data_IF_857467247187
#
_entry.id   IF_857467247187
#
_cell.length_a   1.000
_cell.length_b   1.000
_cell.length_c   1.000
_cell.angle_alpha   90.00
_cell.angle_beta   90.00
_cell.angle_gamma   90.00
#
_symmetry.space_group_name_H-M   'P 1'
#
loop_
_entity.id
_entity.type
_entity.pdbx_description
1 polymer ?
#
# COMPACT_ATOMS: atom_id res chain seq x y z
N UNK A 1 -4.47 -18.37 -9.69
CA UNK A 1 -3.65 -16.91 -9.23
C UNK A 1 -4.81 -15.96 -8.29
N UNK A 2 -4.24 -15.08 -7.37
CA UNK A 2 -4.77 -14.77 -6.95
C UNK A 2 -4.98 -12.99 -7.29
N UNK A 3 -6.09 -12.07 -7.34
CA UNK A 3 -6.47 -11.27 -7.95
C UNK A 3 -6.97 -9.93 -7.05
N UNK A 4 -7.19 -9.18 -6.86
CA UNK A 4 -7.42 -7.73 -6.18
C UNK A 4 -7.72 -7.04 -7.42
N UNK A 5 -9.23 -7.04 -7.41
CA UNK A 5 -10.17 -6.21 -8.01
C UNK A 5 -10.51 -5.25 -7.48
N UNK A 6 -11.06 -3.82 -7.52
CA UNK A 6 -11.77 -2.97 -6.65
C UNK A 6 -11.97 -2.05 -7.65
N UNK A 7 -13.25 -1.17 -7.37
CA UNK A 7 -13.43 0.04 -8.49
C UNK A 7 -14.61 1.34 -7.61
N UNK A 8 -14.48 2.07 -7.67
CA UNK A 8 -15.59 2.93 -6.76
C UNK A 8 -16.05 3.74 -8.30
N UNK A 9 -17.19 4.55 -8.20
CA UNK A 9 -17.81 5.24 -8.98
C UNK A 9 -17.41 7.05 -8.80
N UNK A 10 -17.65 7.17 -7.81
CA UNK A 10 -16.86 8.68 -7.24
C UNK A 10 -16.31 8.22 -5.21
N UNK A 11 -15.92 9.14 -4.93
CA UNK A 11 -15.64 9.30 -3.69
C UNK A 11 -15.08 11.12 -3.39
N UNK A 12 -15.11 11.41 -1.68
CA UNK A 12 -15.27 12.43 -1.21
C UNK A 12 -15.08 12.46 0.17
N UNK A 13 -14.95 13.75 0.80
CA UNK A 13 -15.24 14.55 1.87
C UNK A 13 -16.59 15.40 2.31
N UNK A 14 -17.83 14.48 2.86
CA UNK A 14 -18.93 15.64 3.05
C UNK A 14 -19.51 16.02 1.58
N UNK A 15 -19.24 17.22 1.28
CA UNK A 15 -20.28 17.25 0.11
C UNK A 15 -18.88 17.61 -1.25
N UNK A 16 -17.59 17.76 -1.08
CA UNK A 16 -16.98 17.85 -1.58
C UNK A 16 -16.76 16.04 -2.59
N UNK A 17 -16.60 16.22 -3.61
CA UNK A 17 -16.45 15.03 -4.62
C UNK A 17 -15.10 15.30 -5.24
N UNK A 18 -14.38 14.52 -4.31
CA UNK A 18 -12.67 14.84 -4.69
C UNK A 18 -12.06 13.68 -5.88
N UNK A 19 -12.97 12.59 -5.92
CA UNK A 19 -12.44 11.34 -7.32
C UNK A 19 -13.38 10.69 -7.76
N UNK A 20 -13.11 10.75 -9.47
CA UNK A 20 -14.08 10.58 -10.18
C UNK A 20 -14.00 8.57 -10.36
N UNK A 21 -14.67 8.53 -11.42
CA UNK A 21 -14.27 6.64 -11.66
C UNK A 21 -13.19 5.89 -11.52
N UNK A 22 -12.62 5.10 -10.51
CA UNK A 22 -11.57 4.33 -10.62
C UNK A 22 -11.50 3.21 -10.54
N UNK A 23 -10.74 2.40 -11.49
CA UNK A 23 -10.81 0.81 -11.39
C UNK A 23 -9.27 0.33 -11.42
N UNK A 24 -9.10 -0.68 -10.91
CA UNK A 24 -7.65 -0.70 -10.07
C UNK A 24 -7.84 -2.86 -10.08
N UNK A 25 -6.68 -2.98 -11.22
CA UNK A 25 -7.10 -4.72 -11.18
C UNK A 25 -5.48 -5.18 -11.01
N UNK A 26 -5.24 -5.67 -9.88
CA UNK A 26 -3.50 -6.49 -9.77
C UNK A 26 -3.39 -8.02 -9.18
N UNK A 27 -2.85 -8.75 -10.03
CA UNK A 27 -2.86 -9.88 -9.82
C UNK A 27 -1.63 -10.32 -8.90
N UNK A 28 -1.52 -11.44 -8.02
CA UNK A 28 -0.30 -11.76 -7.50
C UNK A 28 0.84 -11.43 -7.99
N UNK A 29 1.83 -11.22 -7.04
CA UNK A 29 3.17 -10.81 -7.37
C UNK A 29 3.64 -9.48 -8.63
N UNK A 30 2.20 -8.98 -8.44
CA UNK A 30 2.41 -7.59 -9.08
C UNK A 30 2.20 -6.35 -8.41
N UNK A 31 2.63 -5.01 -8.83
CA UNK A 31 2.18 -3.58 -8.46
C UNK A 31 1.86 -2.63 -9.18
N UNK A 32 0.93 -1.83 -9.08
CA UNK A 32 0.10 -1.25 -9.28
C UNK A 32 0.27 0.11 -9.03
N UNK A 33 0.73 1.21 -9.80
CA UNK A 33 1.44 2.64 -9.38
C UNK A 33 -0.07 3.87 -9.53
N UNK A 34 -0.52 4.09 -8.46
CA UNK A 34 -1.53 5.48 -8.65
C UNK A 34 -0.70 6.44 -8.89
N UNK A 35 0.49 7.43 -9.69
CA UNK A 35 0.82 8.57 -9.42
C UNK A 35 -0.21 9.92 -9.90
N UNK A 36 0.21 10.78 -9.45
CA UNK A 36 -0.16 12.46 -9.58
C UNK A 36 0.04 13.23 -8.11
N UNK A 37 0.33 14.46 -9.12
CA UNK A 37 0.48 15.26 -7.69
C UNK A 37 -0.29 15.24 -6.54
N UNK A 38 0.42 16.48 -5.80
CA UNK A 38 -0.57 16.50 -4.39
C UNK A 38 -1.84 17.04 -4.64
N UNK A 39 -2.62 16.47 -4.36
CA UNK A 39 -3.83 16.74 -3.63
C UNK A 39 -5.27 16.25 -5.25
N UNK A 40 -4.18 15.14 -6.13
CA UNK A 40 -4.75 14.56 -7.21
C UNK A 40 -5.90 13.55 -6.93
N UNK A 41 -5.62 13.17 -5.62
CA UNK A 41 -7.04 12.07 -5.28
C UNK A 41 -6.27 10.22 -5.13
N UNK A 42 -4.86 10.46 -4.92
CA UNK A 42 -4.00 9.44 -4.43
C UNK A 42 -4.66 8.55 -3.18
N UNK A 43 -4.35 9.39 -2.36
CA UNK A 43 -4.69 8.85 -1.25
C UNK A 43 -5.94 8.74 -1.09
N UNK A 44 -6.71 9.59 -1.55
CA UNK A 44 -8.24 9.21 -1.28
C UNK A 44 -8.92 8.13 -2.38
N UNK A 45 -7.94 7.66 -3.08
CA UNK A 45 -8.15 6.37 -3.99
C UNK A 45 -8.29 5.19 -3.21
N UNK A 46 -7.15 5.20 -2.55
CA UNK A 46 -6.88 3.94 -1.80
C UNK A 46 -7.46 4.17 -0.65
N UNK A 47 -7.94 4.69 0.08
CA UNK A 47 -9.34 4.95 1.28
C UNK A 47 -10.61 4.60 0.35
N UNK A 48 -10.64 5.04 -0.66
CA UNK A 48 -12.34 4.94 -0.87
C UNK A 48 -12.35 3.43 -1.53
N UNK A 49 -11.42 2.65 -2.21
CA UNK A 49 -11.13 1.29 -2.41
C UNK A 49 -11.62 0.22 -1.32
N UNK A 50 -10.96 0.80 -0.33
CA UNK A 50 -11.01 -0.07 1.09
C UNK A 50 -12.39 0.37 2.08
N UNK A 51 -13.31 1.72 1.66
CA UNK A 51 -14.34 1.92 2.48
C UNK A 51 -14.06 2.48 3.82
N UNK A 52 -12.94 3.76 3.85
CA UNK A 52 -12.58 4.36 4.49
C UNK A 52 -13.24 5.47 4.58
N UNK A 53 -13.24 6.22 3.22
CA UNK A 53 -14.14 7.32 2.42
C UNK A 53 -15.35 7.04 2.21
N UNK A 54 -16.25 7.86 2.14
CA UNK A 54 -17.98 8.09 1.24
C UNK A 54 -17.09 7.70 -0.13
N UNK A 55 -17.85 6.44 -0.38
CA UNK A 55 -17.32 6.70 -2.12
C UNK A 55 -19.07 6.10 -2.71
N UNK A 56 -19.25 5.99 -3.83
CA UNK A 56 -20.44 5.55 -4.37
C UNK A 56 -19.70 4.58 -5.13
N UNK A 57 -20.93 3.32 -5.74
CA UNK A 57 -20.33 2.01 -6.66
C UNK A 57 -19.48 1.43 -6.19
N UNK A 58 -18.74 1.31 -4.82
CA UNK A 58 -17.71 0.72 -4.41
C UNK A 58 -17.73 -0.79 -4.16
N UNK A 59 -16.74 -1.51 -5.51
CA UNK A 59 -16.74 -2.99 -5.49
C UNK A 59 -15.04 -3.50 -5.12
N UNK A 60 -15.24 -4.61 -4.24
CA UNK A 60 -13.83 -4.77 -3.84
C UNK A 60 -14.12 -6.32 -3.68
N UNK A 61 -13.41 -7.02 -4.66
CA UNK A 61 -13.50 -8.33 -4.95
C UNK A 61 -11.59 -8.48 -4.78
N UNK A 62 -11.85 -9.47 -3.91
CA UNK A 62 -10.00 -10.71 -3.87
C UNK A 62 -10.34 -12.01 -4.09
N UNK A 63 -9.86 -13.04 -4.72
CA UNK A 63 -9.76 -14.30 -5.17
C UNK A 63 -11.06 -14.36 -5.68
N UNK A 64 -11.83 -13.77 -6.21
CA UNK A 64 -13.23 -13.61 -6.65
C UNK A 64 -14.48 -13.99 -5.61
N UNK A 65 -13.80 -13.37 -4.23
CA UNK A 65 -14.36 -13.10 -2.68
C UNK A 65 -15.17 -11.41 -2.80
N UNK A 66 -16.37 -11.47 -2.69
CA UNK A 66 -16.67 -10.07 -2.67
C UNK A 66 -16.52 -9.82 -1.57
N UNK A 67 -16.18 -8.56 -1.08
CA UNK A 67 -15.41 -7.71 0.11
C UNK A 67 -16.07 -6.70 0.03
N UNK A 68 -17.25 -6.43 -0.72
CA UNK A 68 -17.79 -4.79 -1.18
C UNK A 68 -18.51 -4.02 0.46
N UNK A 69 -18.92 -5.05 1.08
CA UNK A 69 -19.89 -4.62 1.92
C UNK A 69 -19.31 -4.77 3.30
N UNK A 70 -17.85 -5.01 3.39
CA UNK A 70 -17.48 -4.84 4.82
C UNK A 70 -16.27 -3.48 5.32
N UNK A 71 -16.79 -3.61 6.59
CA UNK A 71 -16.43 -2.61 7.07
C UNK A 71 -14.58 -2.51 6.85
N UNK A 72 -14.14 -1.50 6.90
CA UNK A 72 -12.63 -1.22 6.67
C UNK A 72 -11.90 -2.00 7.54
N UNK A 73 -12.24 -2.14 8.65
CA UNK A 73 -11.56 -2.85 9.76
C UNK A 73 -11.59 -4.36 10.02
N UNK A 74 -12.62 -5.03 8.88
CA UNK A 74 -12.79 -6.23 9.15
C UNK A 74 -11.58 -6.57 7.83
N UNK A 75 -11.38 -5.93 6.64
CA UNK A 75 -10.33 -6.55 5.61
C UNK A 75 -9.04 -6.98 5.57
N UNK A 76 -8.54 -6.66 6.87
CA UNK A 76 -7.31 -7.54 7.28
C UNK A 76 -7.64 -9.18 7.65
N UNK A 77 -8.09 -9.32 8.06
CA UNK A 77 -8.88 -10.48 8.64
C UNK A 77 -9.08 -11.76 7.00
N UNK A 78 -9.27 -10.58 6.37
CA UNK A 78 -9.74 -11.37 4.93
C UNK A 78 -8.52 -10.97 3.62
N UNK A 79 -7.00 -10.45 4.24
CA UNK A 79 -6.25 -10.42 3.74
C UNK A 79 -5.95 -9.16 2.69
N UNK A 80 -6.51 -8.36 3.30
CA UNK A 80 -6.73 -6.73 2.32
C UNK A 80 -6.19 -5.68 3.51
N UNK A 81 -4.99 -5.51 3.32
CA UNK A 81 -4.24 -4.55 4.17
C UNK A 81 -3.81 -3.44 3.76
N UNK A 82 -4.21 -2.11 4.40
CA UNK A 82 -3.54 -0.14 4.00
C UNK A 82 -2.87 0.02 4.98
N UNK A 83 -0.95 0.06 4.30
CA UNK A 83 -0.60 1.22 5.53
C UNK A 83 -0.86 2.55 4.92
N UNK A 84 -1.49 3.25 5.86
CA UNK A 84 -1.80 4.82 5.88
C UNK A 84 -0.69 5.64 5.41
N UNK A 85 -0.59 6.93 4.97
CA UNK A 85 0.40 7.75 4.67
C UNK A 85 0.66 8.03 6.47
N UNK A 86 2.10 8.74 7.14
CA UNK A 86 2.07 9.12 8.23
C UNK A 86 3.13 7.74 9.19
N UNK A 87 3.09 6.56 8.56
CA UNK A 87 3.93 5.48 9.06
C UNK A 87 2.91 5.58 10.60
N UNK A 88 1.65 5.17 10.72
CA UNK A 88 1.39 5.07 12.02
C UNK A 88 1.77 3.61 12.98
N UNK A 89 2.43 3.58 14.47
CA UNK A 89 2.75 3.07 14.42
C UNK A 89 1.94 3.35 16.61
N UNK A 90 2.15 1.79 16.95
CA UNK A 90 1.95 2.63 18.36
C UNK A 90 3.31 2.58 18.89
N UNK A 91 3.18 4.03 19.75
CA UNK A 91 4.83 4.18 19.70
C UNK A 91 5.31 4.02 20.99
N UNK A 92 4.25 3.53 22.29
CA UNK A 92 4.77 3.78 23.62
C UNK A 92 4.80 1.54 23.62
N UNK A 93 4.99 0.84 22.65
CA UNK A 93 5.03 -0.38 22.14
C UNK A 93 6.21 -0.58 21.89
N UNK A 94 7.38 -1.41 22.34
CA UNK A 94 8.55 -2.21 21.48
C UNK A 94 7.93 -2.93 19.92
N UNK A 95 9.22 -2.68 19.54
CA UNK A 95 8.65 -3.27 17.59
C UNK A 95 8.25 -4.68 17.50
N UNK A 96 8.58 -5.45 18.44
CA UNK A 96 8.36 -6.71 18.41
C UNK A 96 6.38 -6.36 19.20
N UNK A 97 6.06 -5.76 20.14
CA UNK A 97 4.62 -5.90 20.52
C UNK A 97 3.89 -4.88 19.43
N UNK A 98 4.35 -4.30 18.65
CA UNK A 98 4.12 -3.58 17.16
C UNK A 98 3.40 -4.52 16.40
N UNK A 99 4.41 -5.43 16.15
CA UNK A 99 4.46 -6.72 15.29
C UNK A 99 3.63 -7.91 15.64
N UNK A 100 3.36 -8.35 16.87
CA UNK A 100 2.99 -9.26 17.51
C UNK A 100 1.08 -8.90 17.97
N UNK A 101 0.88 -7.10 17.78
CA UNK A 101 -0.36 -7.07 18.06
C UNK A 101 -1.11 -6.84 16.54
N UNK A 102 -0.10 -7.08 15.26
CA UNK A 102 -0.89 -6.92 13.76
C UNK A 102 -1.28 -8.04 13.79
N UNK A 103 -0.62 -9.33 14.03
CA UNK A 103 -0.29 -10.78 13.85
C UNK A 103 -1.69 -10.94 14.94
N UNK A 104 -2.12 -11.11 16.04
CA UNK A 104 -3.33 -11.32 17.12
C UNK A 104 -4.57 -10.71 16.32
N UNK A 105 -4.52 -9.67 15.55
CA UNK A 105 -5.74 -8.97 15.10
C UNK A 105 -6.47 -10.06 13.36
N UNK A 106 -5.51 -10.86 13.26
CA UNK A 106 -5.77 -11.98 11.91
C UNK A 106 -5.54 -13.10 12.52
N UNK A 107 -4.77 -13.98 14.15
CA UNK A 107 -4.53 -15.50 14.04
C UNK A 107 -5.56 -16.28 14.02
N UNK A 108 -6.85 -15.97 14.38
CA UNK A 108 -7.79 -16.88 13.75
C UNK A 108 -8.11 -16.51 12.77
N UNK A 109 -7.82 -16.76 11.19
CA UNK A 109 -8.08 -16.39 10.25
C UNK A 109 -6.96 -18.01 9.62
N UNK A 110 -8.22 -18.79 8.80
CA UNK A 110 -7.59 -20.10 8.53
C UNK A 110 -6.26 -19.97 7.91
N UNK A 111 -5.02 -20.84 7.19
CA UNK A 111 -4.47 -20.89 6.57
C UNK A 111 -3.30 -19.70 6.43
N UNK A 112 -3.58 -18.85 7.83
CA UNK A 112 -2.35 -18.04 7.98
C UNK A 112 -0.87 -18.38 8.76
N UNK A 113 0.32 -17.97 8.15
CA UNK A 113 1.36 -18.68 8.70
C UNK A 113 2.02 -18.87 10.70
N UNK A 114 2.64 -19.27 10.98
CA UNK A 114 2.64 -19.11 12.57
C UNK A 114 3.20 -17.77 12.41
N UNK A 115 3.44 -17.18 13.62
CA UNK A 115 3.72 -15.73 14.29
C UNK A 115 5.46 -15.92 13.90
N UNK A 116 6.04 -16.43 14.24
CA UNK A 116 7.51 -17.03 14.01
C UNK A 116 7.65 -17.06 12.91
N UNK A 117 6.84 -17.54 11.93
CA UNK A 117 7.09 -17.50 10.17
C UNK A 117 7.22 -15.82 9.86
N UNK A 118 6.01 -15.48 10.22
CA UNK A 118 5.99 -13.82 9.71
C UNK A 118 7.19 -12.97 10.32
N UNK A 119 7.27 -13.44 11.48
CA UNK A 119 8.36 -12.96 11.95
C UNK A 119 9.87 -12.70 11.37
N UNK A 120 9.89 -13.76 11.15
CA UNK A 120 11.24 -14.25 10.48
C UNK A 120 11.55 -13.56 8.90
N UNK A 121 9.76 -13.58 8.30
CA UNK A 121 10.35 -12.91 7.16
C UNK A 121 10.35 -11.57 7.17
N UNK A 122 9.48 -10.67 8.57
CA UNK A 122 9.42 -9.44 8.16
C UNK A 122 11.11 -8.85 8.94
N UNK A 123 11.48 -9.39 9.36
CA UNK A 123 13.19 -9.21 9.66
C UNK A 123 14.22 -9.54 8.84
N UNK A 124 13.57 -10.35 7.90
CA UNK A 124 14.36 -10.46 6.42
C UNK A 124 14.47 -9.50 5.79
N UNK A 125 13.03 -9.06 5.91
CA UNK A 125 12.78 -7.40 4.66
C UNK A 125 13.54 -6.51 5.69
N UNK A 126 13.30 -6.04 6.61
CA UNK A 126 13.51 -5.15 7.74
C UNK A 126 14.55 -5.68 8.65
N UNK A 127 15.90 -5.62 8.70
CA UNK A 127 17.34 -6.35 9.94
C UNK A 127 17.16 -5.20 10.71
N UNK A 128 16.60 -4.05 10.69
CA UNK A 128 17.16 -2.73 11.36
C UNK A 128 15.79 -3.01 12.69
N UNK A 129 14.84 -3.48 12.19
CA UNK A 129 13.92 -4.30 12.85
C UNK A 129 13.98 -5.01 14.11
N UNK A 130 14.57 -6.21 13.63
CA UNK A 130 15.18 -7.53 14.27
C UNK A 130 16.07 -7.11 15.35
N UNK A 131 16.92 -5.97 14.81
CA UNK A 131 18.23 -5.69 15.79
C UNK A 131 17.76 -4.92 17.04
N UNK A 132 16.63 -4.19 17.12
CA UNK A 132 15.89 -3.26 17.46
C UNK A 132 14.50 -3.86 18.28
N UNK A 133 14.04 -4.82 17.65
CA UNK A 133 12.88 -5.35 18.50
C UNK A 133 12.50 -5.44 20.04
N UNK A 134 13.45 -5.44 20.95
CA UNK A 134 12.95 -4.72 21.84
C UNK A 134 12.49 -3.14 22.38
N UNK A 135 13.27 -2.49 20.89
CA UNK A 135 13.40 -0.58 21.10
C UNK A 135 11.22 -0.37 21.15
N UNK A 136 11.52 0.79 22.13
CA UNK A 136 10.23 1.38 21.82
C UNK A 136 10.12 2.17 20.40
N UNK A 137 8.77 2.04 19.96
CA UNK A 137 8.79 2.37 18.24
C UNK A 137 9.01 3.81 18.39
N UNK A 138 8.63 4.54 19.41
CA UNK A 138 8.56 6.39 19.59
C UNK A 138 9.78 6.83 19.04
N UNK A 139 11.19 5.68 19.74
CA UNK A 139 12.31 6.44 19.58
C UNK A 139 12.75 6.37 17.77
N UNK A 140 11.87 5.87 17.15
CA UNK A 140 12.90 5.61 16.06
C UNK A 140 12.66 6.65 14.59
N UNK A 141 13.61 6.77 14.05
CA UNK A 141 13.10 7.63 12.74
C UNK A 141 12.13 7.74 11.77
N UNK A 142 11.75 8.71 11.37
CA UNK A 142 10.50 8.82 9.89
C UNK A 142 11.17 7.26 8.87
N UNK A 143 12.34 7.30 8.61
CA UNK A 143 12.00 5.72 7.30
C UNK A 143 11.88 4.51 8.61
N UNK A 144 12.52 4.25 9.56
CA UNK A 144 12.31 3.08 11.08
C UNK A 144 11.10 2.86 11.00
N UNK A 145 10.08 4.14 11.46
CA UNK A 145 8.82 4.16 11.58
C UNK A 145 7.88 3.44 10.27
N UNK A 146 8.39 3.45 9.29
CA UNK A 146 7.52 3.55 7.82
C UNK A 146 8.10 1.84 7.70
N UNK A 147 9.16 1.55 7.84
CA UNK A 147 9.63 -0.20 7.77
C UNK A 147 8.41 -0.41 8.62
N UNK A 148 9.02 0.06 10.28
CA UNK A 148 7.51 -1.15 11.42
C UNK A 148 6.11 -1.23 10.94
N UNK A 149 5.73 0.09 10.18
CA UNK A 149 4.40 0.03 9.71
C UNK A 149 4.21 -0.86 8.52
N UNK A 150 5.04 -1.20 7.46
CA UNK A 150 4.84 -2.22 6.53
C UNK A 150 4.62 -3.21 7.16
N UNK A 151 6.08 -3.68 8.31
CA UNK A 151 6.09 -4.73 9.08
C UNK A 151 4.58 -5.54 9.72
N UNK A 152 4.45 -4.31 9.92
CA UNK A 152 2.68 -4.66 10.38
C UNK A 152 1.84 -5.09 9.93
N UNK A 153 1.71 -4.61 8.89
CA UNK A 153 0.74 -5.08 7.61
C UNK A 153 1.33 -6.21 7.12
N UNK A 154 2.83 -6.65 7.12
CA UNK A 154 3.01 -8.23 6.44
C UNK A 154 2.51 -9.11 7.32
N UNK A 155 2.95 -9.06 9.02
CA UNK A 155 2.66 -9.56 9.55
C UNK A 155 0.92 -10.34 9.62
N UNK A 156 0.25 -9.38 8.84
CA UNK A 156 -1.31 -10.06 8.53
C UNK A 156 -1.12 -10.97 7.51
N UNK A 157 -0.39 -11.53 6.99
CA UNK A 157 -0.12 -12.45 5.70
C UNK A 157 -0.92 -11.24 4.35
N UNK A 158 -0.88 -10.12 3.95
CA UNK A 158 -1.96 -9.91 3.27
C UNK A 158 -1.90 -10.72 1.95
N UNK A 159 -2.69 -10.87 1.46
CA UNK A 159 -2.87 -10.77 -0.05
C UNK A 159 -2.63 -9.62 -1.28
N UNK A 160 -3.51 -8.82 -0.59
CA UNK A 160 -3.51 -7.41 -1.21
C UNK A 160 -2.97 -6.43 -0.18
N UNK A 161 -2.00 -5.46 -0.50
CA UNK A 161 -1.68 -4.48 -0.02
C UNK A 161 -1.51 -3.66 -0.59
N UNK A 162 -2.15 -2.24 0.22
CA UNK A 162 -2.19 -1.13 -0.31
C UNK A 162 -1.48 0.15 0.80
N UNK A 163 -0.75 0.62 -0.10
CA UNK A 163 0.24 1.49 0.52
C UNK A 163 0.51 3.03 0.08
N UNK A 164 0.27 4.00 1.23
CA UNK A 164 -0.75 5.19 0.86
C UNK A 164 1.02 6.06 0.98
N UNK A 165 1.36 6.68 -0.12
CA UNK A 165 2.65 7.57 0.15
C UNK A 165 3.78 6.88 1.27
N UNK A 166 4.44 6.02 0.51
CA UNK A 166 5.38 5.14 1.43
C UNK A 166 6.46 6.17 1.51
N UNK A 167 6.83 6.61 1.04
CA UNK A 167 8.51 7.41 0.45
C UNK A 167 8.13 9.17 0.80
N UNK A 168 6.95 9.31 1.67
CA UNK A 168 6.45 10.35 1.57
C UNK A 168 7.78 11.03 3.40
N UNK A 169 8.60 12.48 2.84
CA UNK A 169 9.28 12.84 3.93
C UNK A 169 10.70 11.96 4.47
N UNK A 170 10.85 10.90 3.58
CA UNK A 170 11.82 10.36 3.73
C UNK A 170 13.13 10.78 3.53
N UNK A 171 14.45 10.53 3.66
CA UNK A 171 15.47 10.99 3.33
C UNK A 171 15.85 10.08 2.00
N UNK A 172 16.16 10.79 0.86
CA UNK A 172 16.57 9.77 -0.70
C UNK A 172 17.37 8.49 -0.20
N UNK A 173 17.78 8.06 0.58
CA UNK A 173 18.79 7.18 0.54
C UNK A 173 17.70 5.49 1.11
N UNK A 174 16.80 6.32 2.50
CA UNK A 174 15.58 5.27 2.61
C UNK A 174 14.90 5.43 1.76
N UNK A 175 14.39 5.96 0.76
CA UNK A 175 13.50 5.30 -0.34
C UNK A 175 14.33 4.55 -1.25
N UNK A 176 15.16 4.78 -1.66
CA UNK A 176 16.38 3.57 -2.38
C UNK A 176 15.75 2.45 -1.73
N UNK A 177 16.47 1.94 -0.57
CA UNK A 177 16.28 0.85 0.51
C UNK A 177 14.75 0.40 0.80
N UNK A 178 13.53 1.63 0.70
CA UNK A 178 12.43 1.21 0.72
C UNK A 178 12.50 0.79 -0.55
N UNK A 179 12.13 0.83 -1.63
CA UNK A 179 11.89 0.46 -2.34
C UNK A 179 12.30 -0.86 -3.28
N UNK A 180 13.57 -0.97 -3.17
CA UNK A 180 14.12 -2.20 -3.29
C UNK A 180 13.38 -3.10 -2.43
N UNK A 181 13.65 -3.03 -1.31
CA UNK A 181 12.66 -3.95 -0.50
C UNK A 181 11.47 -4.25 -0.54
N UNK A 182 10.57 -3.14 -1.22
CA UNK A 182 9.58 -3.05 -1.74
C UNK A 182 9.06 -4.35 -3.21
N UNK A 183 10.56 -4.24 -3.83
CA UNK A 183 10.51 -5.07 -4.92
C UNK A 183 10.52 -6.60 -4.51
N UNK A 184 11.41 -6.21 -3.16
CA UNK A 184 11.64 -8.10 -3.02
C UNK A 184 10.20 -8.50 -2.46
N UNK A 185 9.31 -7.75 -1.33
CA UNK A 185 8.38 -8.15 -1.23
C UNK A 185 7.15 -8.98 -2.23
N UNK A 186 7.31 -7.90 -2.88
CA UNK A 186 6.23 -8.13 -4.59
C UNK A 186 6.46 -9.37 -4.44
N UNK A 187 8.07 -10.02 -5.12
CA UNK A 187 8.22 -10.98 -5.60
C UNK A 187 8.41 -12.19 -4.76
N UNK A 188 8.65 -12.10 -3.11
CA UNK A 188 8.66 -13.17 -2.56
C UNK A 188 7.03 -13.78 -1.62
N UNK A 189 6.82 -12.56 -1.49
CA UNK A 189 5.03 -12.84 -0.58
C UNK A 189 3.64 -13.06 -1.11
N UNK A 190 3.95 -13.07 -2.42
CA UNK A 190 2.79 -13.51 -3.40
C UNK A 190 1.50 -12.52 -2.79
N UNK A 191 1.93 -11.36 -2.67
CA UNK A 191 1.09 -10.36 -2.80
C UNK A 191 0.92 -9.59 -4.01
N UNK A 192 -0.34 -9.26 -4.27
CA UNK A 192 -0.96 -7.65 -5.05
C UNK A 192 -0.59 -6.36 -4.05
N UNK A 193 0.17 -5.92 -4.70
CA UNK A 193 0.42 -4.16 -3.94
C UNK A 193 -0.54 -2.95 -5.00
N UNK A 194 -0.84 -2.16 -4.48
CA UNK A 194 -1.40 -0.73 -4.77
C UNK A 194 -0.83 -0.16 -4.22
N UNK A 195 0.00 0.99 -4.81
CA UNK A 195 1.04 2.37 -4.24
C UNK A 195 0.34 3.55 -4.67
N UNK A 196 0.23 4.16 -4.12
CA UNK A 196 0.36 5.70 -4.12
C UNK A 196 1.17 6.44 -4.21
N UNK A 197 1.76 7.27 -5.35
CA UNK A 197 3.05 7.46 -5.09
C UNK A 197 2.66 8.82 -5.92
N UNK A 198 4.15 9.76 -5.37
CA UNK A 198 4.31 10.77 -6.11
C UNK A 198 5.37 10.94 -7.11
N UNK A 199 6.79 10.09 -6.93
CA UNK A 199 7.72 9.86 -7.14
C UNK A 199 7.92 9.10 -8.61
N UNK A 200 7.90 9.35 -9.76
CA UNK A 200 7.58 8.60 -10.75
C UNK A 200 9.35 8.11 -10.79
N UNK A 201 9.92 8.43 -10.86
CA UNK A 201 11.21 7.88 -10.86
C UNK A 201 11.35 6.53 -10.16
N UNK A 202 11.56 6.54 -8.75
CA UNK A 202 11.23 5.18 -7.91
C UNK A 202 9.95 4.31 -8.36
N UNK A 203 8.49 4.40 -8.60
CA UNK A 203 7.59 4.43 -9.24
C UNK A 203 7.86 3.11 -10.40
N UNK A 204 8.65 3.85 -11.18
CA UNK A 204 9.22 3.07 -12.27
C UNK A 204 9.94 1.94 -12.45
N UNK A 205 10.79 2.09 -11.48
CA UNK A 205 11.45 0.79 -11.03
C UNK A 205 10.79 -0.66 -10.32
N UNK A 206 9.65 -0.17 -9.87
CA UNK A 206 8.75 -1.29 -9.31
C UNK A 206 7.26 -1.46 -9.98
N UNK A 207 7.02 -0.65 -10.33
CA UNK A 207 5.75 -0.76 -10.84
C UNK A 207 5.30 -1.97 -12.10
N UNK A 208 4.24 -2.75 -12.31
CA UNK A 208 4.03 -3.67 -13.32
C UNK A 208 2.95 -2.55 -14.23
N UNK A 209 1.93 -1.87 -13.50
CA UNK A 209 1.55 -1.23 -13.93
C UNK A 209 1.22 0.20 -13.07
N UNK A 210 0.45 1.11 -14.20
CA UNK A 210 0.27 2.63 -13.87
C UNK A 210 -0.90 2.94 -14.16
N UNK A 211 -1.78 3.85 -12.88
CA UNK A 211 -2.41 4.76 -12.79
C UNK A 211 -2.23 6.27 -12.86
N UNK A 212 -1.95 7.53 -13.66
CA UNK A 212 -2.31 8.69 -13.41
C UNK A 212 -3.48 9.61 -13.09
N UNK A 213 -3.40 10.38 -12.02
CA UNK A 213 -4.27 10.87 -11.50
C UNK A 213 -4.27 12.44 -11.79
N UNK A 214 -5.13 12.94 -12.47
CA UNK A 214 -5.47 14.37 -12.80
C UNK A 214 -6.38 15.35 -11.86
N UNK A 215 -6.65 15.75 -10.81
CA UNK A 215 -7.91 16.26 -10.31
C UNK A 215 -8.65 15.72 -10.10
N UNK A 216 -8.23 14.32 -9.79
CA UNK A 216 -9.72 13.01 -9.07
C UNK A 216 -9.83 12.37 -10.22
N UNK A 217 -9.09 12.29 -11.60
CA UNK A 217 -9.75 12.03 -12.59
C UNK A 217 -8.62 10.89 -12.94
N UNK A 218 -8.55 9.88 -13.38
CA UNK A 218 -8.58 8.77 -14.90
C UNK A 218 -7.82 9.90 -15.46
N UNK A 219 -5.99 10.29 -15.89
CA UNK A 219 -5.63 10.39 -17.11
C UNK A 219 -5.31 9.91 -17.55
N UNK A 220 -4.48 8.52 -17.21
CA UNK A 220 -3.74 7.97 -18.10
C UNK A 220 -3.97 6.23 -17.03
N UNK A 221 -3.95 5.07 -17.65
CA UNK A 221 -4.16 3.85 -17.02
C UNK A 221 -3.51 3.06 -18.04
N UNK A 222 -2.85 1.73 -18.09
CA UNK A 222 -2.14 0.82 -18.46
C UNK A 222 -0.93 0.40 -17.70
N UNK A 223 0.12 -0.47 -18.34
CA UNK A 223 1.15 -1.29 -18.04
C UNK A 223 2.31 -0.03 -17.32
N UNK A 224 3.32 -0.22 -17.01
CA UNK A 224 4.26 0.92 -16.27
C UNK A 224 5.25 1.23 -17.83
N UNK A 225 5.90 0.16 -18.74
CA UNK A 225 6.34 0.53 -19.68
C UNK A 225 5.75 1.09 -20.70
N UNK A 226 4.24 1.36 -21.00
CA UNK A 226 4.00 1.93 -22.15
C UNK A 226 3.70 3.85 -21.17
N UNK A 227 3.54 3.54 -20.43
CA UNK A 227 3.03 4.83 -19.82
C UNK A 227 4.24 5.98 -18.94
N UNK A 228 5.33 4.91 -19.06
CA UNK A 228 6.80 6.03 -18.71
C UNK A 228 7.19 6.75 -19.96
N UNK A 229 6.74 6.65 -21.49
CA UNK A 229 7.01 6.51 -22.85
C UNK A 229 5.88 8.07 -22.83
N UNK A 230 4.68 7.91 -22.08
CA UNK A 230 3.64 8.86 -22.72
C UNK A 230 4.14 10.34 -22.49
N UNK A 231 3.93 11.51 -23.35
CA UNK A 231 4.07 12.87 -23.13
C UNK A 231 3.87 13.44 -22.25
N UNK A 232 2.43 13.20 -21.71
CA UNK A 232 1.90 14.04 -20.56
C UNK A 232 2.50 13.51 -18.95
N UNK A 233 2.72 12.03 -19.15
CA UNK A 233 3.97 11.86 -17.67
C UNK A 233 5.26 12.84 -17.76
N UNK A 234 6.10 12.68 -18.77
CA UNK A 234 7.19 13.83 -18.95
C UNK A 234 7.23 14.81 -18.84
N UNK A 235 5.98 15.49 -19.05
CA UNK A 235 6.15 17.05 -19.12
C UNK A 235 5.44 17.50 -18.02
N UNK A 236 4.65 16.09 -17.24
CA UNK A 236 4.01 16.86 -16.24
C UNK A 236 4.71 16.47 -15.10
N UNK A 237 5.87 15.38 -14.87
CA UNK A 237 6.44 14.97 -14.15
C UNK A 237 7.94 14.98 -13.87
N UNK A 238 8.46 14.69 -15.08
CA UNK A 238 9.90 14.73 -15.61
C UNK A 238 10.56 15.75 -16.03
N UNK A 239 9.70 16.99 -16.05
CA UNK A 239 10.26 18.21 -16.40
C UNK A 239 11.10 18.06 -18.29
N UNK A 240 10.83 17.21 -19.07
CA UNK A 240 11.17 16.91 -20.25
C UNK A 240 10.37 17.26 -21.45
#
# INVERSE_FOLDING_TARGET
MSRFEAMVASAGYGTLRVLGPVHVTVETGQMLVVLGSNGAGKSTTLRALIGTVVSQGRRLMLDGLDLSTLAAWRLPAQGVCLVPDGARTFPNLTVLDNLRGAYLAVSRRPGIPSESTLLEQVFGFFPVLANRRGTVSGTFSGGQRQMLAIGRALMTAPRALLLDEPSAGLAPRIVEELFETLAEIKRSSGCAIVMAEQNVGYATAVADHCIVLEEGNVALAGPMADIVHHERLRSAYLGL
#
